data_IF_032021223476
#
_entry.id   IF_032021223476
#
_cell.length_a   1.000
_cell.length_b   1.000
_cell.length_c   1.000
_cell.angle_alpha   90.00
_cell.angle_beta   90.00
_cell.angle_gamma   90.00
#
_symmetry.space_group_name_H-M   'P 1'
#
loop_
_entity.id
_entity.type
_entity.pdbx_description
1 polymer ?
#
# COMPACT_ATOMS: atom_id res chain seq x y z
N UNK A 1 -9.08 -28.25 1.70
CA UNK A 1 -8.96 -27.08 3.39
C UNK A 1 -7.72 -27.47 3.96
N UNK A 2 -6.66 -26.55 3.76
CA UNK A 2 -5.22 -26.51 4.82
C UNK A 2 -5.21 -25.22 5.55
N UNK A 3 -5.03 -25.01 6.83
CA UNK A 3 -4.77 -23.90 7.45
C UNK A 3 -3.50 -23.82 7.75
N UNK A 4 -2.61 -23.62 6.63
CA UNK A 4 -1.43 -23.06 6.88
C UNK A 4 -1.09 -22.23 7.35
N UNK A 5 -1.14 -21.57 8.51
CA UNK A 5 -0.53 -20.98 9.32
C UNK A 5 0.49 -21.20 9.14
N UNK A 6 1.91 -20.76 8.83
CA UNK A 6 3.07 -20.81 8.80
C UNK A 6 3.05 -19.74 9.92
N UNK A 7 3.83 -20.98 10.97
CA UNK A 7 3.58 -19.93 12.22
C UNK A 7 4.93 -19.03 12.25
N UNK A 8 4.71 -17.54 11.44
CA UNK A 8 5.68 -16.64 11.79
C UNK A 8 6.58 -16.16 13.77
N UNK A 9 7.45 -16.70 13.26
CA UNK A 9 8.22 -15.96 15.01
C UNK A 9 8.91 -15.28 14.79
N UNK A 10 8.65 -14.31 15.54
CA UNK A 10 9.58 -13.15 15.71
C UNK A 10 10.15 -12.61 17.32
N UNK A 11 11.51 -12.62 17.51
CA UNK A 11 11.44 -12.52 18.96
C UNK A 11 11.99 -10.99 19.03
N UNK A 12 11.35 -10.28 20.20
CA UNK A 12 11.91 -8.97 20.02
C UNK A 12 11.53 -9.14 22.15
N UNK A 13 12.58 -7.68 22.23
CA UNK A 13 13.13 -7.69 23.48
C UNK A 13 12.27 -6.21 24.09
N UNK A 14 12.07 -6.15 25.34
CA UNK A 14 11.34 -5.07 26.16
C UNK A 14 12.46 -3.28 25.41
N UNK A 15 11.79 -2.10 25.57
CA UNK A 15 12.66 -1.46 25.29
C UNK A 15 12.53 -0.18 26.28
N UNK A 16 13.06 -0.14 26.88
CA UNK A 16 13.83 0.96 28.29
C UNK A 16 13.90 2.31 27.12
N UNK A 17 14.82 2.76 26.29
CA UNK A 17 15.36 3.80 25.19
C UNK A 17 13.97 4.28 25.12
N UNK A 18 13.94 5.84 24.99
CA UNK A 18 12.86 6.39 24.36
C UNK A 18 13.40 7.59 23.74
N UNK A 19 12.80 8.29 22.68
CA UNK A 19 12.95 9.41 22.14
C UNK A 19 14.20 9.92 21.79
N UNK A 20 15.19 10.76 21.75
CA UNK A 20 16.43 11.08 20.76
C UNK A 20 17.32 9.51 20.55
N UNK A 21 17.09 8.55 21.58
CA UNK A 21 17.98 7.82 21.78
C UNK A 21 17.82 6.62 20.47
N UNK A 22 16.45 6.99 20.01
CA UNK A 22 16.30 5.39 19.02
C UNK A 22 16.67 5.80 18.04
N UNK A 23 17.01 7.42 17.47
CA UNK A 23 18.01 7.01 16.32
C UNK A 23 19.22 6.76 16.37
N UNK A 24 19.84 6.51 17.35
CA UNK A 24 21.06 5.34 17.66
C UNK A 24 20.92 4.04 17.81
N UNK A 25 19.83 3.25 18.42
CA UNK A 25 19.20 1.99 18.36
C UNK A 25 19.26 1.84 16.81
N UNK A 26 18.68 2.48 15.68
CA UNK A 26 18.68 2.72 14.40
C UNK A 26 19.63 2.05 13.56
N UNK A 27 21.02 2.59 14.29
CA UNK A 27 22.18 2.65 13.58
C UNK A 27 22.70 1.25 14.09
N UNK A 28 22.22 1.00 14.85
CA UNK A 28 23.16 -0.05 15.80
C UNK A 28 22.50 -1.36 14.62
N UNK A 29 20.97 -1.40 13.98
CA UNK A 29 20.69 -2.54 13.26
C UNK A 29 19.37 -2.77 14.01
N UNK A 30 18.87 -2.34 15.11
CA UNK A 30 17.62 -2.76 15.84
C UNK A 30 16.30 -1.51 15.58
N UNK A 31 15.57 -2.56 15.16
CA UNK A 31 13.82 -1.91 14.55
C UNK A 31 13.28 -1.51 15.99
N UNK A 32 13.00 -0.13 16.38
CA UNK A 32 12.18 0.05 17.20
C UNK A 32 10.68 -0.59 16.86
N UNK A 33 9.64 -0.87 18.30
CA UNK A 33 8.17 -1.49 17.68
C UNK A 33 7.41 -0.92 18.86
N UNK A 34 6.39 -1.66 18.92
CA UNK A 34 5.47 -0.86 20.05
C UNK A 34 4.14 -1.95 19.57
N UNK A 35 4.25 -2.89 20.72
CA UNK A 35 2.86 -4.03 20.90
C UNK A 35 1.63 -3.20 21.91
N UNK A 36 0.89 -3.47 21.17
CA UNK A 36 -0.73 -2.85 21.85
C UNK A 36 -2.31 -3.81 21.37
N UNK A 37 -3.10 -3.61 22.55
CA UNK A 37 -4.29 -4.60 22.39
C UNK A 37 -5.37 -4.66 23.52
N UNK A 38 -6.62 -4.70 23.08
CA UNK A 38 -7.42 -4.70 24.61
C UNK A 38 -7.29 -5.06 26.17
N UNK A 39 -6.06 -6.44 25.89
CA UNK A 39 -6.04 -6.84 27.44
C UNK A 39 -4.78 -6.49 27.77
N UNK A 40 -3.84 -5.97 27.02
CA UNK A 40 -2.29 -5.72 26.64
C UNK A 40 -1.87 -3.94 26.86
N UNK A 41 -1.54 -3.67 27.21
CA UNK A 41 -0.95 -2.21 27.50
C UNK A 41 -0.49 -1.82 26.68
N UNK A 42 -0.05 -0.42 26.46
CA UNK A 42 0.96 -0.37 25.30
C UNK A 42 2.70 -0.61 25.68
N UNK A 43 3.24 -1.51 24.76
CA UNK A 43 4.57 -2.17 25.25
C UNK A 43 5.46 -1.35 24.58
N UNK A 44 6.68 -1.08 24.13
CA UNK A 44 7.27 -0.36 23.60
C UNK A 44 8.49 -1.61 23.41
N UNK A 45 8.95 -2.10 22.49
CA UNK A 45 9.70 -3.21 22.24
C UNK A 45 10.95 -3.07 21.09
N UNK A 46 11.69 -4.00 20.64
CA UNK A 46 12.85 -3.80 20.05
C UNK A 46 13.12 -4.99 19.57
N UNK A 47 13.02 -4.85 18.23
CA UNK A 47 13.46 -6.15 17.16
C UNK A 47 14.40 -5.82 16.62
N UNK A 48 15.56 -7.00 16.21
CA UNK A 48 16.21 -6.93 15.24
C UNK A 48 15.79 -6.95 13.84
N UNK A 49 16.33 -5.69 13.18
CA UNK A 49 16.08 -5.09 11.51
C UNK A 49 15.90 -6.20 10.42
N UNK A 50 17.27 -6.59 10.13
CA UNK A 50 17.66 -8.02 9.40
C UNK A 50 16.34 -9.26 9.69
N UNK A 51 16.13 -9.65 10.89
CA UNK A 51 15.15 -10.45 11.10
C UNK A 51 13.33 -10.15 11.11
N UNK A 52 12.86 -9.20 11.18
CA UNK A 52 11.50 -8.25 11.02
C UNK A 52 11.70 -8.10 9.99
N UNK A 53 13.19 -7.25 8.78
CA UNK A 53 12.33 -7.68 7.70
C UNK A 53 12.07 -8.67 6.49
N UNK A 54 13.43 -10.24 7.26
CA UNK A 54 12.85 -11.20 6.76
C UNK A 54 11.59 -12.09 7.18
N UNK A 55 10.96 -11.84 8.29
CA UNK A 55 9.72 -12.28 8.97
C UNK A 55 9.04 -11.75 7.97
N UNK A 56 9.12 -10.05 7.79
CA UNK A 56 7.40 -9.58 7.12
C UNK A 56 7.93 -9.55 5.76
N UNK A 57 8.83 -10.13 5.04
CA UNK A 57 9.11 -9.82 3.67
C UNK A 57 8.20 -10.50 3.29
N UNK A 58 6.98 -10.15 2.32
CA UNK A 58 5.59 -10.81 1.43
C UNK A 58 4.74 -11.40 2.50
N UNK A 59 4.69 -10.74 3.80
CA UNK A 59 3.92 -10.91 4.19
C UNK A 59 2.58 -10.11 4.19
N UNK A 60 1.47 -10.62 3.82
CA UNK A 60 0.37 -9.44 4.14
C UNK A 60 -0.22 -8.77 5.33
N UNK A 61 -0.44 -7.69 5.40
CA UNK A 61 -1.37 -7.12 6.80
C UNK A 61 -2.24 -7.83 7.37
N UNK A 62 -2.92 -9.24 7.09
CA UNK A 62 -3.66 -9.56 7.54
C UNK A 62 -3.02 -11.02 8.38
N UNK A 63 -1.93 -10.85 8.23
CA UNK A 63 -1.05 -12.47 8.49
C UNK A 63 -1.15 -12.08 10.16
N UNK A 64 -1.28 -13.29 11.00
CA UNK A 64 -1.08 -13.54 12.16
C UNK A 64 0.43 -13.74 12.22
N UNK A 65 1.06 -12.99 13.59
CA UNK A 65 2.62 -13.63 13.60
C UNK A 65 2.60 -14.05 15.33
N UNK A 66 3.56 -15.31 15.63
CA UNK A 66 3.79 -15.35 17.29
C UNK A 66 5.06 -14.45 17.55
N UNK A 67 4.38 -13.08 18.25
CA UNK A 67 6.06 -12.65 18.72
C UNK A 67 5.92 -12.57 20.27
N UNK A 68 7.25 -13.31 20.49
CA UNK A 68 7.72 -13.38 21.55
C UNK A 68 8.74 -12.10 22.34
N UNK A 69 8.12 -11.59 23.38
CA UNK A 69 8.86 -10.78 24.10
C UNK A 69 9.15 -11.20 25.52
N UNK A 70 10.48 -11.60 25.42
CA UNK A 70 11.14 -11.69 26.78
C UNK A 70 10.94 -13.03 27.35
N UNK A 71 9.96 -13.87 26.41
CA UNK A 71 9.71 -14.84 26.97
C UNK A 71 7.41 -14.88 27.00
N UNK A 72 7.39 -14.18 27.10
CA UNK A 72 6.04 -13.82 26.69
C UNK A 72 5.64 -14.33 25.39
N UNK A 73 4.87 -15.03 24.70
CA UNK A 73 4.60 -14.95 23.71
C UNK A 73 2.87 -14.59 23.58
N UNK A 74 2.78 -13.80 22.09
CA UNK A 74 1.35 -12.88 21.94
C UNK A 74 1.33 -13.04 20.20
N UNK A 75 0.13 -13.61 20.30
CA UNK A 75 -0.40 -13.51 18.73
C UNK A 75 -0.92 -12.02 18.11
N UNK A 76 -0.19 -11.51 17.66
CA UNK A 76 0.10 -10.02 16.81
C UNK A 76 -0.63 -10.12 15.70
N UNK A 77 -0.93 -9.01 15.36
CA UNK A 77 -1.16 -8.54 13.80
C UNK A 77 0.20 -7.00 13.22
N UNK A 78 0.14 -7.32 12.36
CA UNK A 78 0.92 -5.96 11.96
C UNK A 78 -0.05 -4.65 11.59
N UNK A 79 -0.03 -4.17 12.15
CA UNK A 79 -1.45 -2.91 11.90
C UNK A 79 -0.63 -1.60 10.80
N UNK A 80 0.91 -1.43 11.31
CA UNK A 80 1.25 -0.30 10.31
C UNK A 80 2.80 -0.86 10.63
N UNK A 81 3.69 -0.42 9.33
CA UNK A 81 4.68 -0.81 8.38
C UNK A 81 5.26 0.94 7.98
N UNK A 82 5.82 1.15 8.57
CA UNK A 82 6.90 2.71 8.54
C UNK A 82 8.33 2.41 7.79
N UNK A 83 8.44 2.70 6.54
CA UNK A 83 9.59 2.90 5.80
C UNK A 83 10.07 4.34 5.96
N UNK A 84 11.61 4.07 5.47
CA UNK A 84 12.72 5.26 5.23
C UNK A 84 12.01 5.63 4.15
N UNK A 85 11.53 7.13 3.58
CA UNK A 85 11.48 6.76 2.08
C UNK A 85 12.34 6.50 0.86
N UNK A 86 13.60 7.66 1.63
CA UNK A 86 14.56 7.89 0.37
C UNK A 86 15.55 5.57 0.67
N UNK A 87 15.21 5.19 1.43
CA UNK A 87 16.28 4.17 1.84
C UNK A 87 15.70 2.65 1.81
N UNK A 88 14.55 2.71 1.63
CA UNK A 88 13.43 1.71 1.81
C UNK A 88 13.77 0.43 3.03
N UNK A 89 14.42 1.12 4.34
CA UNK A 89 14.49 0.29 5.27
C UNK A 89 13.35 0.66 6.39
N UNK A 90 12.75 -0.88 7.01
CA UNK A 90 12.17 -0.73 8.23
C UNK A 90 12.68 0.63 9.54
N UNK A 91 11.48 1.06 9.85
CA UNK A 91 11.66 2.73 10.75
C UNK A 91 10.83 2.38 12.17
N UNK A 92 9.63 1.48 11.68
CA UNK A 92 8.84 1.46 13.31
C UNK A 92 7.90 0.40 12.49
N UNK A 93 7.24 -0.66 13.36
CA UNK A 93 6.54 -1.34 13.40
C UNK A 93 5.33 -1.49 14.28
N UNK A 94 4.26 -1.72 14.51
CA UNK A 94 3.07 -1.46 15.34
C UNK A 94 2.01 -3.15 14.93
N UNK A 95 2.58 -3.22 16.60
CA UNK A 95 1.72 -4.59 16.32
C UNK A 95 0.56 -4.59 17.36
N UNK A 96 -0.62 -5.06 16.80
CA UNK A 96 -1.73 -4.96 17.77
C UNK A 96 -2.14 -6.79 18.21
N UNK A 97 -1.78 -6.44 19.15
CA UNK A 97 -1.92 -8.03 19.92
C UNK A 97 -3.37 -8.66 19.73
N UNK A 98 -3.76 -9.66 19.39
CA UNK A 98 -5.16 -10.16 19.28
C UNK A 98 -5.87 -11.48 19.81
N UNK A 99 -6.75 -11.24 20.32
CA UNK A 99 -7.55 -12.53 21.27
C UNK A 99 -8.26 -13.43 20.26
N UNK A 100 -8.25 -14.52 20.25
CA UNK A 100 -8.75 -15.46 18.99
C UNK A 100 -10.51 -15.58 19.44
N UNK A 101 -10.74 -15.10 20.38
CA UNK A 101 -12.03 -14.97 20.95
C UNK A 101 -13.27 -13.56 20.89
N UNK A 102 -12.34 -12.80 20.02
CA UNK A 102 -12.82 -11.11 19.77
C UNK A 102 -12.36 -10.83 17.96
N UNK A 103 -13.38 -10.90 17.65
CA UNK A 103 -13.84 -10.25 15.97
C UNK A 103 -12.62 -8.70 16.42
N UNK A 104 -11.80 -8.90 15.27
CA UNK A 104 -10.56 -7.81 14.96
C UNK A 104 -11.41 -6.81 13.35
N UNK A 105 -10.69 -5.59 13.44
CA UNK A 105 -10.92 -5.43 11.76
C UNK A 105 -9.54 -5.61 11.61
N UNK A 106 -9.25 -5.98 9.82
CA UNK A 106 -7.94 -6.02 9.67
C UNK A 106 -7.93 -5.73 8.11
N UNK A 107 -6.70 -5.08 7.45
CA UNK A 107 -7.04 -4.54 6.04
C UNK A 107 -6.57 -5.75 5.12
N UNK A 108 -7.31 -6.43 4.20
CA UNK A 108 -6.73 -7.70 3.53
C UNK A 108 -6.05 -7.10 2.14
N UNK A 109 -4.89 -7.60 1.41
CA UNK A 109 -4.77 -7.10 0.41
C UNK A 109 -6.03 -7.83 -0.86
N UNK A 110 -6.18 -7.12 -1.89
CA UNK A 110 -7.21 -7.86 -2.84
C UNK A 110 -5.62 -8.42 -4.11
N UNK A 111 -5.91 -9.69 -4.19
CA UNK A 111 -5.33 -10.17 -5.51
C UNK A 111 -6.13 -10.03 -6.86
N UNK A 112 -5.73 -9.58 -7.68
CA UNK A 112 -6.26 -9.83 -8.98
C UNK A 112 -5.80 -11.21 -9.70
N UNK A 113 -6.90 -12.11 -10.14
CA UNK A 113 -5.91 -13.44 -10.72
C UNK A 113 -6.78 -13.46 -12.18
N UNK A 114 -6.11 -14.52 -12.85
CA UNK A 114 -6.92 -14.61 -14.38
C UNK A 114 -6.57 -13.47 -15.24
N UNK A 115 -7.35 -13.56 -16.74
CA UNK A 115 -6.82 -13.10 -17.74
C UNK A 115 -8.14 -12.08 -18.09
N UNK A 116 -8.35 -10.80 -18.15
CA UNK A 116 -9.33 -10.36 -18.74
C UNK A 116 -9.63 -10.39 -20.17
N UNK A 117 -10.37 -10.79 -21.00
CA UNK A 117 -10.60 -10.37 -22.51
C UNK A 117 -10.44 -9.06 -22.85
N UNK A 118 -11.12 -8.10 -22.48
CA UNK A 118 -11.14 -6.36 -22.35
C UNK A 118 -9.92 -6.73 -23.43
N UNK A 119 -8.62 -7.09 -22.58
CA UNK A 119 -7.11 -6.71 -22.20
C UNK A 119 -6.78 -6.82 -24.20
N UNK A 120 -7.25 -7.98 -24.45
CA UNK A 120 -6.61 -8.59 -25.50
C UNK A 120 -7.29 -8.44 -26.75
N UNK A 121 -8.18 -7.73 -26.41
CA UNK A 121 -9.68 -7.07 -27.85
C UNK A 121 -9.53 -5.90 -27.77
N UNK A 122 -9.00 -4.92 -26.90
CA UNK A 122 -9.72 -3.77 -26.97
C UNK A 122 -8.07 -3.04 -26.39
N UNK A 123 -7.18 -3.18 -26.24
CA UNK A 123 -5.83 -3.09 -25.55
C UNK A 123 -6.06 -1.89 -24.20
N UNK A 124 -7.41 -2.76 -23.68
CA UNK A 124 -7.57 -1.92 -22.43
C UNK A 124 -6.62 -1.59 -21.24
N UNK A 125 -6.74 -1.00 -20.71
CA UNK A 125 -5.61 -1.32 -19.44
C UNK A 125 -6.85 -1.64 -17.76
N UNK A 126 -6.44 -2.44 -17.11
CA UNK A 126 -7.13 -3.09 -15.94
C UNK A 126 -6.07 -1.79 -14.50
N UNK A 127 -7.26 -1.25 -14.31
CA UNK A 127 -6.94 -0.52 -12.83
C UNK A 127 -7.25 -0.77 -12.10
N UNK A 128 -6.80 -0.95 -11.21
CA UNK A 128 -6.69 -1.15 -9.42
C UNK A 128 -7.56 -0.33 -8.57
N UNK A 129 -8.44 -0.17 -8.04
CA UNK A 129 -9.07 1.24 -7.31
C UNK A 129 -8.72 1.13 -5.94
N UNK A 130 -8.84 -0.48 -5.13
CA UNK A 130 -8.37 -0.98 -4.05
C UNK A 130 -7.75 -2.03 -3.92
N UNK A 131 -6.78 -1.50 -3.47
CA UNK A 131 -5.38 -2.68 -3.21
C UNK A 131 -5.91 -3.50 -1.93
N UNK A 132 -6.81 -2.97 -0.70
CA UNK A 132 -7.04 -3.53 0.69
C UNK A 132 -7.77 -3.40 1.13
N UNK A 133 -8.80 -4.45 1.18
CA UNK A 133 -10.33 -4.10 2.22
C UNK A 133 -9.80 -4.16 3.53
N UNK A 134 -11.12 -3.18 3.86
CA UNK A 134 -11.16 -3.65 5.89
C UNK A 134 -12.22 -4.18 5.84
N UNK A 135 -11.96 -5.41 6.57
CA UNK A 135 -12.21 -6.75 6.79
C UNK A 135 -12.77 -6.82 8.41
N UNK A 136 -14.10 -7.41 9.04
CA UNK A 136 -14.24 -7.96 10.31
C UNK A 136 -14.20 -9.42 10.37
N UNK A 137 -13.47 -10.28 11.21
CA UNK A 137 -13.58 -11.48 10.94
C UNK A 137 -12.85 -11.91 12.39
N UNK A 138 -13.03 -13.01 12.82
CA UNK A 138 -12.40 -13.68 14.04
C UNK A 138 -10.71 -13.90 13.59
N UNK A 139 -9.51 -13.81 14.40
CA UNK A 139 -8.28 -14.02 13.79
C UNK A 139 -8.30 -15.38 12.77
N UNK A 140 -8.57 -16.50 13.30
CA UNK A 140 -9.01 -17.66 12.91
C UNK A 140 -9.07 -17.69 11.63
N UNK A 141 -10.51 -16.81 11.23
CA UNK A 141 -11.30 -17.00 10.08
C UNK A 141 -11.08 -16.24 8.88
N UNK A 142 -9.58 -14.91 9.52
CA UNK A 142 -9.03 -13.67 8.66
C UNK A 142 -8.25 -14.26 7.39
N UNK A 143 -8.76 -14.19 6.02
CA UNK A 143 -8.14 -14.37 4.76
C UNK A 143 -6.35 -13.82 5.05
N UNK A 144 -5.87 -14.31 3.97
CA UNK A 144 -4.45 -13.73 3.90
C UNK A 144 -4.79 -12.66 2.84
N UNK A 145 -5.61 -13.03 1.94
CA UNK A 145 -5.38 -12.60 0.68
C UNK A 145 -6.85 -12.55 0.13
N UNK A 146 -7.97 -11.85 -1.01
CA UNK A 146 -8.77 -11.76 -1.16
C UNK A 146 -8.66 -12.20 -2.90
N UNK A 147 -9.00 -13.11 -3.25
CA UNK A 147 -8.69 -13.49 -4.80
C UNK A 147 -9.38 -12.93 -5.67
N UNK A 148 -9.40 -12.22 -6.46
CA UNK A 148 -10.69 -11.60 -7.54
C UNK A 148 -10.42 -11.89 -8.81
N UNK A 149 -11.55 -12.74 -9.19
CA UNK A 149 -11.70 -13.29 -10.80
C UNK A 149 -11.86 -11.82 -11.73
N UNK A 150 -10.71 -11.47 -12.40
CA UNK A 150 -10.77 -10.83 -13.67
C UNK A 150 -11.52 -10.75 -14.85
N UNK A 151 -11.32 -12.49 -15.03
CA UNK A 151 -12.08 -13.25 -16.37
C UNK A 151 -13.14 -12.72 -16.62
N UNK A 152 -13.73 -12.30 -15.52
CA UNK A 152 -15.43 -11.52 -15.96
C UNK A 152 -15.78 -10.17 -16.57
N UNK A 153 -14.40 -9.52 -16.87
CA UNK A 153 -14.86 -8.19 -17.46
C UNK A 153 -14.10 -8.51 -19.07
N UNK A 154 -15.49 -8.24 -19.53
CA UNK A 154 -15.25 -8.58 -21.11
C UNK A 154 -15.48 -7.02 -21.97
N UNK A 155 -15.96 -5.81 -21.37
CA UNK A 155 -15.75 -4.77 -22.28
C UNK A 155 -15.82 -3.92 -21.59
N UNK A 156 -15.21 -2.47 -21.89
CA UNK A 156 -14.77 -1.67 -21.69
C UNK A 156 -15.88 -0.58 -20.75
N UNK A 157 -15.25 -0.23 -19.49
CA UNK A 157 -16.20 0.40 -18.19
C UNK A 157 -16.85 -1.04 -17.41
N UNK A 158 -16.39 -2.13 -17.71
CA UNK A 158 -16.99 -3.29 -16.78
C UNK A 158 -15.93 -3.17 -15.43
N UNK A 159 -16.69 -3.12 -14.36
CA UNK A 159 -15.66 -2.65 -12.89
C UNK A 159 -16.53 -4.42 -12.25
N UNK A 160 -15.62 -4.78 -11.15
CA UNK A 160 -15.62 -5.58 -10.41
C UNK A 160 -16.28 -4.92 -8.74
N UNK A 161 -16.91 -5.24 -8.41
CA UNK A 161 -17.59 -4.05 -7.39
C UNK A 161 -17.53 -4.96 -5.62
N UNK A 162 -17.33 -4.87 -4.79
CA UNK A 162 -16.80 -5.26 -3.45
C UNK A 162 -17.96 -6.17 -3.28
N UNK A 163 -19.34 -5.79 -3.97
CA UNK A 163 -21.03 -6.47 -3.32
C UNK A 163 -20.93 -7.55 -4.08
N UNK A 164 -19.81 -7.81 -5.40
CA UNK A 164 -20.00 -8.75 -5.80
C UNK A 164 -19.05 -10.20 -5.33
N UNK A 165 -18.27 -9.59 -4.76
CA UNK A 165 -17.04 -11.12 -3.73
C UNK A 165 -17.80 -11.60 -2.93
N UNK A 166 -17.78 -12.99 -3.20
CA UNK A 166 -17.73 -13.98 -2.19
C UNK A 166 -16.81 -14.55 -0.82
N UNK A 167 -16.87 -13.77 0.12
CA UNK A 167 -15.95 -13.46 1.35
C UNK A 167 -15.91 -14.64 2.10
N UNK A 168 -17.18 -15.65 1.75
CA UNK A 168 -17.90 -16.43 3.23
C UNK A 168 -18.53 -16.05 4.34
N UNK A 169 -19.35 -16.79 4.87
CA UNK A 169 -20.06 -15.85 5.71
C UNK A 169 -19.62 -15.68 7.31
N UNK A 170 -18.41 -15.97 7.24
CA UNK A 170 -17.53 -15.66 8.39
C UNK A 170 -16.90 -13.99 8.65
N UNK A 171 -16.67 -13.56 7.32
CA UNK A 171 -15.88 -12.22 6.65
C UNK A 171 -16.63 -11.08 6.76
N UNK A 172 -17.08 -10.18 7.49
CA UNK A 172 -17.54 -9.01 7.43
C UNK A 172 -16.83 -8.18 6.56
N UNK A 173 -17.33 -7.61 5.36
CA UNK A 173 -16.43 -5.97 4.82
C UNK A 173 -17.05 -4.91 5.76
N UNK A 174 -16.41 -3.52 6.53
CA UNK A 174 -16.74 -3.00 6.61
C UNK A 174 -16.54 -1.79 6.34
N UNK A 175 -17.51 -1.38 5.24
CA UNK A 175 -17.57 -0.31 4.81
C UNK A 175 -18.69 0.02 4.63
N UNK A 176 -19.13 1.58 4.25
CA UNK A 176 -20.07 1.74 4.43
C UNK A 176 -21.16 1.67 3.27
N UNK A 177 -20.74 1.73 2.29
CA UNK A 177 -21.21 1.64 0.59
C UNK A 177 -20.79 0.68 0.33
N UNK A 178 -20.76 -0.71 0.57
CA UNK A 178 -19.84 -1.88 0.16
C UNK A 178 -20.46 -2.35 -1.37
N UNK A 179 -21.92 -2.01 -1.89
CA UNK A 179 -22.20 -2.48 -3.18
C UNK A 179 -21.67 -1.67 -4.13
N UNK A 180 -21.26 -0.49 -3.99
CA UNK A 180 -20.92 0.61 -5.45
C UNK A 180 -19.23 0.39 -5.20
N UNK A 181 -18.08 0.44 -3.89
CA UNK A 181 -17.19 0.70 -4.28
C UNK A 181 -16.35 -0.73 -5.57
N UNK A 182 -15.60 0.19 -6.45
CA UNK A 182 -14.86 -0.12 -7.62
C UNK A 182 -13.52 -1.11 -6.84
N UNK A 183 -13.25 -2.07 -6.91
CA UNK A 183 -12.19 -2.89 -7.50
C UNK A 183 -11.17 -2.85 -8.41
N UNK A 184 -12.00 -3.14 -9.55
CA UNK A 184 -11.32 -3.32 -10.52
C UNK A 184 -11.80 -2.63 -11.77
N UNK A 185 -11.67 -1.21 -12.75
CA UNK A 185 -12.20 -1.43 -13.72
C UNK A 185 -11.50 -1.33 -14.92
N UNK A 186 -11.76 -1.63 -16.12
CA UNK A 186 -11.30 -1.44 -17.69
C UNK A 186 -10.98 0.15 -18.17
N UNK A 187 -10.47 0.90 -18.78
CA UNK A 187 -10.09 1.72 -18.94
C UNK A 187 -9.82 1.53 -20.82
N UNK A 188 -10.08 2.13 -21.50
CA UNK A 188 -9.78 2.08 -23.02
C UNK A 188 -8.06 3.11 -22.74
N UNK A 189 -6.94 2.17 -23.15
CA UNK A 189 -5.79 3.02 -23.32
C UNK A 189 -5.88 3.98 -24.84
N UNK A 190 -6.09 4.97 -24.65
CA UNK A 190 -6.07 6.38 -25.81
C UNK A 190 -4.97 7.09 -25.66
N UNK A 191 -4.36 6.48 -26.86
CA UNK A 191 -3.30 7.19 -27.49
C UNK A 191 -3.89 7.51 -28.31
N UNK A 192 -4.46 8.77 -27.98
CA UNK A 192 -4.49 10.38 -28.82
C UNK A 192 -2.52 10.20 -29.27
N UNK A 193 -2.39 9.62 -30.47
CA UNK A 193 -1.85 10.28 -31.51
C UNK A 193 -2.81 11.61 -31.98
N UNK A 194 -2.50 12.71 -31.24
CA UNK A 194 -2.43 14.27 -31.83
C UNK A 194 -1.80 14.07 -33.06
N UNK A 195 -1.97 13.68 -34.38
CA UNK A 195 -0.97 14.18 -35.66
C UNK A 195 -1.57 15.47 -35.42
N UNK A 196 -0.67 16.51 -34.93
CA UNK A 196 -0.27 18.08 -35.16
C UNK A 196 0.18 17.87 -36.62
N UNK A 197 -0.79 17.92 -37.73
CA UNK A 197 -0.92 18.78 -38.88
C UNK A 197 0.44 19.97 -38.99
N UNK A 198 1.61 19.67 -39.16
CA UNK A 198 2.11 20.54 -39.42
C UNK A 198 2.09 21.96 -40.24
N UNK A 199 1.45 23.20 -39.69
CA UNK A 199 1.13 23.85 -40.31
C UNK A 199 1.96 24.55 -40.92
N UNK A 200 1.52 24.84 -41.88
CA UNK A 200 2.90 25.05 -43.22
C UNK A 200 2.85 26.47 -42.89
N UNK A 201 3.97 26.83 -42.35
CA UNK A 201 4.18 28.29 -41.63
C UNK A 201 4.88 28.95 -43.01
N UNK A 202 4.53 29.31 -43.73
CA UNK A 202 4.50 30.43 -44.95
C UNK A 202 5.44 31.17 -43.88
N UNK A 203 6.83 32.01 -44.35
CA UNK A 203 7.35 32.94 -44.02
C UNK A 203 7.18 34.34 -44.63
N UNK A 204 6.13 35.36 -44.59
CA UNK A 204 6.23 36.39 -44.58
C UNK A 204 7.33 37.14 -44.64
N UNK A 205 8.07 37.36 -45.46
CA UNK A 205 9.35 38.28 -45.88
C UNK A 205 9.16 39.70 -45.19
N UNK A 206 9.20 40.40 -44.10
CA UNK A 206 9.34 41.69 -43.48
C UNK A 206 10.44 42.18 -44.31
N UNK A 207 10.74 43.42 -45.34
CA UNK A 207 11.49 44.20 -45.09
C UNK A 207 12.19 44.70 -44.41
N UNK A 208 13.93 45.14 -44.19
CA UNK A 208 14.26 45.73 -43.87
C UNK A 208 13.68 47.33 -43.46
N UNK A 209 13.85 48.08 -42.84
CA UNK A 209 14.28 49.44 -42.75
C UNK A 209 14.52 49.97 -41.49
N UNK A 210 16.07 50.90 -41.88
CA UNK A 210 17.25 51.08 -41.79
C UNK A 210 16.92 52.52 -40.32
N UNK A 211 17.96 52.68 -39.69
CA UNK A 211 18.26 54.00 -38.62
C UNK A 211 17.92 53.95 -37.88
N UNK A 212 19.05 54.04 -36.65
CA UNK A 212 19.38 55.10 -36.16
C UNK A 212 19.29 54.73 -34.25
N UNK A 213 20.39 55.00 -34.07
CA UNK A 213 21.38 55.83 -33.12
C UNK A 213 20.44 56.21 -31.75
N UNK A 214 21.06 56.48 -31.12
CA UNK A 214 22.06 56.93 -29.59
C UNK A 214 21.16 56.68 -28.24
N UNK A 215 21.97 56.08 -27.75
CA UNK A 215 22.93 56.66 -26.46
C UNK A 215 21.81 57.01 -25.05
N UNK A 216 22.07 57.07 -24.06
CA UNK A 216 22.67 57.02 -22.61
C UNK A 216 22.69 56.06 -21.84
N UNK A 217 23.55 55.60 -20.86
CA UNK A 217 24.13 55.82 -19.75
C UNK A 217 23.15 56.23 -18.41
N UNK A 218 23.62 55.47 -17.33
CA UNK A 218 24.21 56.11 -16.03
C UNK A 218 23.04 55.76 -14.89
N UNK A 219 23.63 55.02 -14.11
CA UNK A 219 23.97 55.30 -12.52
C UNK A 219 22.82 53.93 -11.88
N UNK A 220 23.30 53.36 -11.08
CA UNK A 220 23.78 53.03 -9.63
C UNK A 220 22.94 53.48 -8.75
N UNK A 221 22.95 52.63 -7.78
CA UNK A 221 22.93 52.68 -6.59
C UNK A 221 21.76 52.13 -6.10
N UNK A 222 21.43 51.33 -4.87
CA UNK A 222 21.60 50.94 -3.60
C UNK A 222 21.51 49.56 -3.17
#
# INVERSE_FOLDING_TARGET
>A
MKPMSSEHKLNATHRTLIGKQVKTMRQEGKLPAVVYGKHIGSIPITLDLRDATLALRGLPSSALINLEVDGDSHTVLVRDKQYHVLKGHLMHLDFQAVSMTEKIVAMVPVRLHGTAPVMSEYEAMLISDLEELEVEAFPGDLPEYIDVDVSSIVELGDAITVGSLSLGDKVNVRHEDNENIVIAISIATREEEEVIEPAEFEPELIARGKAEEEEEEDEENE
#
